data_IF_639254942602
#
_entry.id   IF_639254942602
#
_cell.length_a   1.000
_cell.length_b   1.000
_cell.length_c   1.000
_cell.angle_alpha   90.00
_cell.angle_beta   90.00
_cell.angle_gamma   90.00
#
_symmetry.space_group_name_H-M   'P 1'
#
loop_
_entity.id
_entity.type
_entity.pdbx_description
1 polymer ?
#
# COMPACT_ATOMS: atom_id res chain seq x y z
N UNK A 1 -2.74 9.81 -63.03
CA UNK A 1 -1.93 9.32 -62.07
C UNK A 1 -0.49 9.70 -61.99
N UNK A 2 -0.02 10.83 -61.47
CA UNK A 2 1.25 11.27 -61.55
C UNK A 2 1.95 10.18 -60.13
N UNK A 3 2.63 9.19 -60.76
CA UNK A 3 3.34 8.43 -59.68
C UNK A 3 4.47 9.07 -58.58
N UNK A 4 4.17 8.84 -57.68
CA UNK A 4 5.25 9.18 -56.20
C UNK A 4 6.29 9.26 -56.84
N UNK A 5 7.15 8.80 -57.38
CA UNK A 5 8.21 8.62 -57.90
C UNK A 5 8.69 10.18 -58.42
N UNK A 6 7.65 10.92 -59.33
CA UNK A 6 8.15 12.16 -60.27
C UNK A 6 7.83 13.17 -59.51
N UNK A 7 7.36 12.88 -58.17
CA UNK A 7 6.74 13.72 -57.34
C UNK A 7 8.62 14.34 -56.45
N UNK A 8 8.63 12.81 -56.08
CA UNK A 8 10.03 12.61 -55.12
C UNK A 8 11.38 13.55 -55.31
N UNK A 9 11.18 12.92 -57.37
CA UNK A 9 12.52 13.77 -57.81
C UNK A 9 12.28 14.84 -57.78
N UNK A 10 11.76 15.56 -58.00
CA UNK A 10 11.33 17.95 -57.58
C UNK A 10 11.77 18.11 -56.81
N UNK A 11 11.64 17.18 -55.92
CA UNK A 11 12.11 18.43 -54.08
C UNK A 11 13.78 18.58 -53.86
N UNK A 12 14.42 19.37 -53.62
CA UNK A 12 15.33 19.73 -53.60
C UNK A 12 16.11 18.52 -52.60
N UNK A 13 16.89 17.88 -52.38
CA UNK A 13 17.19 17.12 -51.21
C UNK A 13 17.61 17.10 -50.21
N UNK A 14 18.09 18.87 -49.66
CA UNK A 14 18.43 18.90 -48.62
C UNK A 14 16.55 19.05 -48.06
N UNK A 15 15.66 19.63 -48.59
CA UNK A 15 14.48 19.58 -48.11
C UNK A 15 13.79 17.93 -47.59
N UNK A 16 14.03 17.47 -48.38
CA UNK A 16 13.54 16.17 -48.17
C UNK A 16 14.22 15.47 -46.74
N UNK A 17 15.10 15.68 -46.71
CA UNK A 17 16.10 15.31 -45.56
C UNK A 17 15.37 15.69 -44.73
N UNK A 18 15.58 17.25 -44.44
CA UNK A 18 14.93 18.23 -43.63
C UNK A 18 13.29 17.09 -43.10
N UNK A 19 12.37 17.24 -44.26
CA UNK A 19 10.98 16.60 -43.70
C UNK A 19 11.22 15.06 -43.30
N UNK A 20 11.96 14.38 -43.85
CA UNK A 20 12.22 12.90 -43.19
C UNK A 20 12.72 13.09 -41.27
N UNK A 21 13.41 13.86 -41.47
CA UNK A 21 14.06 14.08 -39.51
C UNK A 21 12.97 14.69 -39.01
N UNK A 22 12.02 15.40 -39.74
CA UNK A 22 10.93 16.08 -38.87
C UNK A 22 9.64 15.25 -38.36
N UNK A 23 9.53 14.31 -39.62
CA UNK A 23 8.81 13.40 -39.08
C UNK A 23 8.94 12.19 -38.41
N UNK A 24 10.06 11.75 -38.81
CA UNK A 24 10.74 10.66 -37.43
C UNK A 24 10.96 11.90 -36.09
N UNK A 25 10.91 12.45 -35.79
CA UNK A 25 11.01 13.01 -34.94
C UNK A 25 9.54 12.87 -34.38
N UNK A 26 8.35 13.39 -35.28
CA UNK A 26 6.99 13.74 -34.97
C UNK A 26 6.52 12.30 -34.55
N UNK A 27 7.15 11.29 -35.01
CA UNK A 27 6.79 9.81 -35.10
C UNK A 27 6.87 8.89 -33.82
N UNK A 28 8.67 9.77 -33.72
CA UNK A 28 9.11 9.26 -31.98
C UNK A 28 8.32 9.92 -31.00
N UNK A 29 7.59 11.32 -31.13
CA UNK A 29 7.45 11.82 -29.66
C UNK A 29 5.79 11.42 -29.65
N UNK A 30 5.71 11.10 -30.85
CA UNK A 30 4.02 10.23 -30.98
C UNK A 30 3.93 8.97 -30.43
N UNK A 31 5.57 8.25 -30.26
CA UNK A 31 5.28 6.57 -30.06
C UNK A 31 5.89 6.60 -28.67
N UNK A 32 6.78 7.53 -28.19
CA UNK A 32 7.04 7.70 -26.70
C UNK A 32 6.85 9.05 -26.64
N UNK A 33 5.90 10.06 -25.77
CA UNK A 33 5.91 10.65 -25.61
C UNK A 33 6.80 11.19 -24.36
N UNK A 34 7.09 12.25 -24.13
CA UNK A 34 8.38 13.54 -23.21
C UNK A 34 7.59 12.78 -21.72
N UNK A 35 8.29 12.20 -21.24
CA UNK A 35 7.59 11.37 -19.82
C UNK A 35 8.12 12.83 -18.97
N UNK A 36 6.99 13.39 -18.24
CA UNK A 36 6.90 14.22 -16.86
C UNK A 36 7.51 13.97 -16.20
N UNK A 37 8.12 15.02 -14.81
CA UNK A 37 8.81 14.64 -13.55
C UNK A 37 7.84 13.18 -13.05
N UNK A 38 6.51 13.37 -13.17
CA UNK A 38 6.05 12.23 -12.40
C UNK A 38 6.22 10.92 -12.76
N UNK A 39 6.32 11.00 -13.87
CA UNK A 39 6.15 9.63 -14.55
C UNK A 39 7.33 8.98 -14.83
N UNK A 40 8.52 9.76 -14.23
CA UNK A 40 9.98 9.04 -13.89
C UNK A 40 9.55 8.66 -12.24
N UNK A 41 8.94 9.59 -11.47
CA UNK A 41 9.26 9.18 -10.21
C UNK A 41 8.40 7.64 -9.73
N UNK A 42 7.31 7.97 -10.52
CA UNK A 42 6.18 6.68 -10.86
C UNK A 42 7.07 5.25 -11.04
N UNK A 43 8.30 5.88 -12.32
CA UNK A 43 8.91 4.70 -12.62
C UNK A 43 9.51 4.01 -11.37
N UNK A 44 10.28 4.98 -10.57
CA UNK A 44 11.58 4.61 -9.58
C UNK A 44 10.77 4.08 -8.55
N UNK A 45 9.36 4.65 -8.04
CA UNK A 45 8.86 4.15 -7.17
C UNK A 45 8.46 2.40 -7.47
N UNK A 46 8.05 2.43 -8.92
CA UNK A 46 7.09 0.65 -9.33
C UNK A 46 8.88 0.05 -9.26
N UNK A 47 9.93 0.95 -9.84
CA UNK A 47 10.70 -0.59 -9.44
C UNK A 47 11.45 -0.60 -7.59
N UNK A 48 11.26 0.36 -7.13
CA UNK A 48 11.41 0.31 -5.18
C UNK A 48 10.46 -0.85 -5.02
N UNK A 49 9.38 -1.08 -5.68
CA UNK A 49 8.08 -1.67 -4.52
C UNK A 49 8.00 -2.94 -5.52
N UNK A 50 8.52 -3.30 -6.60
CA UNK A 50 8.98 -4.44 -7.11
C UNK A 50 8.85 -5.83 -6.32
N UNK A 51 8.33 -6.79 -6.59
CA UNK A 51 8.77 -7.95 -5.71
C UNK A 51 7.55 -7.43 -4.46
N UNK A 52 7.74 -6.54 -4.34
CA UNK A 52 6.73 -6.50 -2.31
C UNK A 52 4.83 -5.77 -2.58
N UNK A 53 4.37 -5.01 -3.43
CA UNK A 53 3.72 -4.54 -3.70
C UNK A 53 2.90 -5.18 -5.11
N UNK A 54 4.14 -5.57 -6.27
CA UNK A 54 4.11 -5.93 -7.75
C UNK A 54 4.53 -7.32 -7.40
N UNK A 55 4.45 -8.08 -8.67
CA UNK A 55 4.78 -9.10 -9.36
C UNK A 55 6.10 -8.60 -9.86
N UNK A 56 7.01 -9.56 -9.13
CA UNK A 56 8.52 -9.20 -10.23
C UNK A 56 9.38 -10.93 -11.20
N UNK A 57 9.26 -10.71 -12.10
CA UNK A 57 10.26 -12.01 -12.77
C UNK A 57 11.21 -11.63 -12.47
N UNK A 58 11.58 -13.37 -11.98
CA UNK A 58 12.94 -13.24 -11.52
C UNK A 58 13.94 -13.58 -12.82
N UNK A 59 14.92 -12.67 -12.89
CA UNK A 59 15.94 -12.56 -13.93
C UNK A 59 16.47 -13.46 -13.94
N UNK A 60 16.85 -14.63 -13.77
CA UNK A 60 17.49 -15.99 -13.84
C UNK A 60 16.67 -17.07 -14.37
N UNK A 61 15.30 -16.96 -13.91
CA UNK A 61 14.69 -18.46 -14.08
C UNK A 61 13.58 -18.10 -14.40
N UNK A 62 13.00 -16.90 -15.16
CA UNK A 62 11.31 -16.47 -15.20
C UNK A 62 10.20 -16.81 -14.56
N UNK A 63 10.66 -17.16 -13.11
CA UNK A 63 9.20 -17.94 -12.34
C UNK A 63 8.97 -16.50 -11.73
N UNK A 64 7.62 -16.53 -11.69
CA UNK A 64 7.12 -15.04 -11.27
C UNK A 64 7.31 -15.13 -9.88
N UNK A 65 7.73 -14.30 -8.79
CA UNK A 65 7.89 -13.84 -7.50
C UNK A 65 6.07 -13.34 -7.61
N UNK A 66 5.67 -13.57 -6.61
CA UNK A 66 4.32 -13.03 -5.90
C UNK A 66 4.77 -11.75 -4.81
N UNK A 67 3.99 -10.64 -5.13
CA UNK A 67 3.86 -9.88 -4.49
C UNK A 67 4.02 -9.96 -2.64
N UNK A 68 5.40 -9.72 -1.96
CA UNK A 68 5.55 -10.18 -0.52
C UNK A 68 4.71 -9.61 0.38
N UNK A 69 4.25 -8.36 0.27
CA UNK A 69 3.15 -8.29 1.09
C UNK A 69 1.76 -8.61 1.50
N UNK A 70 1.40 -9.45 0.23
CA UNK A 70 0.44 -10.25 -0.11
C UNK A 70 0.18 -11.68 0.85
N UNK A 71 1.55 -12.10 0.31
CA UNK A 71 1.84 -13.49 0.66
C UNK A 71 2.11 -13.49 2.33
N UNK A 72 3.52 -13.09 3.03
CA UNK A 72 3.30 -12.16 4.31
C UNK A 72 2.17 -12.27 5.09
N UNK A 73 1.47 -11.09 4.63
CA UNK A 73 0.01 -10.93 5.51
C UNK A 73 -0.76 -12.21 5.57
N UNK A 74 -0.72 -13.53 5.13
CA UNK A 74 -1.72 -14.25 5.76
C UNK A 74 -1.17 -15.16 6.21
N UNK A 75 0.56 -15.31 6.57
CA UNK A 75 1.23 -15.78 7.54
C UNK A 75 1.33 -15.11 9.03
N UNK A 76 1.20 -13.72 8.86
CA UNK A 76 0.89 -12.74 9.77
C UNK A 76 -0.55 -12.99 10.58
N UNK A 77 -1.43 -12.69 9.51
CA UNK A 77 -2.62 -12.94 10.18
C UNK A 77 -2.87 -14.40 11.12
N UNK A 78 -2.63 -15.06 10.73
CA UNK A 78 -2.67 -16.47 11.06
C UNK A 78 -1.79 -17.30 12.33
N UNK A 79 -0.36 -16.47 12.17
CA UNK A 79 0.82 -16.79 13.24
C UNK A 79 1.07 -16.05 14.50
N UNK A 80 0.17 -14.83 14.56
CA UNK A 80 -0.60 -14.04 15.58
C UNK A 80 0.93 -13.58 16.30
N UNK A 81 2.00 -13.67 15.70
CA UNK A 81 3.12 -12.96 16.74
C UNK A 81 3.74 -12.40 16.43
N UNK A 82 4.70 -11.35 16.96
CA UNK A 82 5.84 -10.58 16.61
C UNK A 82 6.91 -11.55 15.23
N UNK A 83 7.16 -12.85 15.74
CA UNK A 83 8.08 -13.58 14.64
C UNK A 83 7.16 -13.96 13.61
N UNK A 84 6.16 -14.50 13.78
CA UNK A 84 5.45 -15.06 12.68
C UNK A 84 4.65 -13.58 11.66
N UNK A 85 4.84 -12.22 11.95
CA UNK A 85 4.90 -11.39 11.23
C UNK A 85 6.05 -10.12 10.83
N UNK A 86 7.51 -10.74 11.36
CA UNK A 86 8.28 -10.51 10.69
C UNK A 86 8.74 -9.92 9.02
N UNK A 87 8.51 -10.74 8.19
CA UNK A 87 8.32 -10.86 6.83
C UNK A 87 7.18 -9.70 6.52
N UNK A 88 6.36 -9.65 7.00
CA UNK A 88 5.73 -8.51 6.47
C UNK A 88 6.00 -7.49 6.99
N UNK A 89 6.79 -7.25 8.37
CA UNK A 89 6.99 -5.61 8.33
C UNK A 89 8.30 -5.11 7.56
N UNK A 90 9.00 -6.18 7.92
CA UNK A 90 10.03 -6.46 6.71
C UNK A 90 9.45 -5.47 4.96
N UNK A 91 8.34 -6.40 4.35
CA UNK A 91 7.60 -5.97 2.98
C UNK A 91 6.96 -4.51 2.86
N UNK A 92 6.46 -4.52 4.38
CA UNK A 92 5.61 -2.76 4.47
C UNK A 92 6.87 -1.71 4.56
N UNK A 93 8.30 -1.73 5.45
CA UNK A 93 9.08 -1.09 5.25
C UNK A 93 9.94 -0.79 3.58
N UNK A 94 10.26 -1.56 3.20
CA UNK A 94 10.44 -1.64 1.96
C UNK A 94 8.90 -0.58 1.07
N UNK A 95 7.99 -0.94 1.28
CA UNK A 95 7.07 0.18 0.45
C UNK A 95 6.91 1.48 1.24
N UNK A 96 7.08 1.88 2.67
CA UNK A 96 7.89 2.75 3.49
C UNK A 96 8.61 3.38 2.67
N UNK A 97 9.60 3.28 2.75
CA UNK A 97 11.17 3.56 2.68
C UNK A 97 10.90 3.84 0.79
N UNK A 98 9.94 3.34 -0.03
CA UNK A 98 9.51 3.85 -1.50
C UNK A 98 8.72 5.31 -1.21
N UNK A 99 7.82 5.24 -0.49
CA UNK A 99 6.82 6.57 -0.40
C UNK A 99 7.76 7.86 0.30
N UNK A 100 8.99 7.48 1.22
CA UNK A 100 9.49 8.58 1.49
C UNK A 100 10.34 9.39 0.46
N UNK A 101 10.73 8.60 -0.78
CA UNK A 101 11.36 8.73 -1.72
C UNK A 101 10.58 9.59 -2.72
N UNK A 102 9.07 9.39 -2.86
CA UNK A 102 8.36 10.01 -3.79
C UNK A 102 7.66 11.58 -3.58
N UNK A 103 7.67 11.76 -4.40
CA UNK A 103 7.19 13.24 -4.50
C UNK A 103 5.42 13.23 -4.06
N UNK A 104 4.87 13.89 -3.26
CA UNK A 104 3.78 13.79 -2.69
C UNK A 104 2.80 14.69 -4.24
N UNK A 105 3.35 15.53 -4.93
CA UNK A 105 2.84 16.04 -5.98
C UNK A 105 2.06 15.01 -6.83
N UNK A 106 3.04 13.68 -6.85
CA UNK A 106 2.60 12.92 -8.07
C UNK A 106 1.99 11.85 -7.39
N UNK A 107 1.75 11.95 -6.11
CA UNK A 107 0.83 10.87 -6.06
C UNK A 107 -0.46 10.32 -6.58
N UNK A 108 -1.44 11.22 -6.81
CA UNK A 108 -2.50 11.62 -7.55
C UNK A 108 -2.42 10.52 -8.67
N UNK A 109 -1.68 10.77 -9.50
CA UNK A 109 -1.19 10.28 -10.34
C UNK A 109 -0.37 8.60 -10.70
N UNK A 110 0.70 8.25 -9.06
CA UNK A 110 0.88 6.97 -9.00
C UNK A 110 -0.13 6.36 -8.38
N UNK A 111 -1.90 6.77 -7.58
CA UNK A 111 -2.59 5.99 -7.76
C UNK A 111 -3.25 5.59 -9.35
N UNK A 112 -3.42 6.17 -9.70
CA UNK A 112 -4.26 5.82 -11.13
C UNK A 112 -3.59 5.17 -11.73
N UNK A 113 -2.09 4.75 -11.68
CA UNK A 113 -1.62 4.30 -13.09
C UNK A 113 -1.66 2.84 -12.87
N UNK A 114 -1.60 2.49 -14.01
CA UNK A 114 -2.57 1.15 -15.01
C UNK A 114 -1.56 -0.15 -13.80
N UNK A 115 -0.48 0.03 -13.64
CA UNK A 115 0.18 -1.04 -12.58
C UNK A 115 -0.22 -1.39 -11.43
N UNK A 116 -1.17 0.06 -10.86
CA UNK A 116 -1.39 -0.51 -9.69
C UNK A 116 -3.00 -0.81 -9.76
N UNK A 117 -3.85 -0.61 -10.94
CA UNK A 117 -5.45 -0.83 -10.72
C UNK A 117 -5.36 -2.57 -10.90
N UNK A 118 -6.21 -2.51 -9.42
CA UNK A 118 -6.82 -4.04 -10.65
C UNK A 118 -8.38 -4.10 -11.43
N UNK A 119 -8.15 -4.86 -12.44
CA UNK A 119 -9.34 -4.84 -13.34
C UNK A 119 -10.48 -5.83 -12.49
N UNK A 120 -11.44 -5.28 -13.06
CA UNK A 120 -13.01 -5.59 -12.39
C UNK A 120 -12.51 -6.00 -10.79
N UNK A 121 -11.83 -4.90 -9.96
CA UNK A 121 -12.17 -5.35 -8.91
C UNK A 121 -13.25 -3.85 -8.23
N UNK A 122 -14.10 -4.30 -7.42
CA UNK A 122 -14.44 -3.14 -6.54
C UNK A 122 -13.86 -1.95 -6.05
N UNK A 123 -14.44 -0.54 -6.11
CA UNK A 123 -13.95 0.77 -6.21
C UNK A 123 -12.75 0.76 -4.91
N UNK A 124 -13.27 -0.17 -3.63
CA UNK A 124 -12.76 0.27 -2.57
C UNK A 124 -11.07 -0.82 -2.45
N UNK A 125 -11.46 -1.73 -3.43
CA UNK A 125 -9.85 -2.37 -3.71
C UNK A 125 -9.32 -2.32 -5.00
N UNK A 126 -9.75 -1.62 -5.90
CA UNK A 126 -9.00 -1.18 -7.33
C UNK A 126 -7.90 -0.34 -7.74
N UNK A 127 -7.33 0.18 -6.35
CA UNK A 127 -6.04 0.37 -6.10
C UNK A 127 -5.78 -0.14 -4.92
N UNK A 128 -4.54 -1.46 -5.77
CA UNK A 128 -3.31 -2.01 -4.85
C UNK A 128 -2.73 -1.17 -3.64
N UNK A 129 -2.26 0.09 -4.24
CA UNK A 129 -1.83 0.54 -2.88
C UNK A 129 -2.37 1.11 -2.11
N UNK A 130 -4.17 1.86 -2.29
CA UNK A 130 -4.84 2.13 -1.40
C UNK A 130 -5.24 0.68 -0.25
N UNK A 131 -5.63 -0.48 -0.74
CA UNK A 131 -5.59 -1.14 -0.73
C UNK A 131 -4.22 -2.21 0.47
N UNK A 132 -3.27 -1.92 0.36
CA UNK A 132 -2.47 -2.73 0.92
C UNK A 132 -2.09 -1.72 2.40
N UNK A 133 -2.47 -0.12 1.68
CA UNK A 133 -1.82 0.74 2.83
C UNK A 133 -2.91 0.30 3.77
N UNK A 134 -3.91 0.22 3.67
CA UNK A 134 -5.55 -0.01 4.55
C UNK A 134 -5.17 -1.07 5.45
N UNK A 135 -4.40 -2.00 4.26
CA UNK A 135 -4.55 -3.42 5.09
C UNK A 135 -2.99 -3.62 6.61
N UNK A 136 -2.11 -2.43 6.04
CA UNK A 136 -0.86 -2.49 6.50
C UNK A 136 -0.95 -1.76 7.87
N UNK A 137 -1.27 -0.60 8.06
CA UNK A 137 -2.06 0.54 8.88
C UNK A 137 -2.88 -0.80 9.66
N UNK A 138 -3.86 -0.76 9.31
CA UNK A 138 -4.74 -2.05 10.04
C UNK A 138 -3.86 -3.02 10.94
N UNK A 139 -3.34 -3.74 10.31
CA UNK A 139 -2.56 -4.77 11.15
C UNK A 139 -1.49 -4.50 12.03
N UNK A 140 -0.60 -3.46 11.82
CA UNK A 140 0.40 -2.88 12.43
C UNK A 140 -0.64 -2.30 13.71
N UNK A 141 -1.71 -1.75 13.30
CA UNK A 141 -2.05 -1.32 14.78
C UNK A 141 -3.00 -2.26 15.79
N UNK A 142 -3.60 -3.68 15.09
CA UNK A 142 -4.16 -4.56 15.68
C UNK A 142 -3.52 -5.68 16.72
N UNK A 143 -1.90 -5.70 15.53
CA UNK A 143 -1.19 -6.76 16.32
C UNK A 143 -0.28 -5.54 17.72
N UNK A 144 0.13 -4.26 17.96
CA UNK A 144 0.78 -3.26 18.32
C UNK A 144 -0.93 -3.43 19.90
N UNK A 145 -1.74 -3.58 19.89
CA UNK A 145 -2.84 -4.25 21.03
C UNK A 145 -1.93 -5.38 21.81
N UNK A 146 -1.07 -6.19 20.87
CA UNK A 146 -0.45 -7.44 22.05
C UNK A 146 -1.73 -8.46 22.52
N UNK A 147 -1.38 -9.33 23.85
CA UNK A 147 -2.05 -9.90 24.21
C UNK A 147 -3.59 -9.27 24.61
N UNK A 148 -3.45 -7.62 25.48
CA UNK A 148 -4.82 -7.65 26.15
C UNK A 148 -4.61 -6.20 25.79
N UNK A 149 -5.05 -5.20 26.25
CA UNK A 149 -5.23 -3.56 25.87
C UNK A 149 -4.51 -3.38 26.45
N UNK A 150 -3.30 -2.75 26.04
CA UNK A 150 -2.44 -1.64 26.73
C UNK A 150 -2.81 -1.06 28.00
N UNK A 151 -2.15 -1.26 28.65
CA UNK A 151 -2.14 -0.35 30.11
C UNK A 151 -2.15 0.94 30.14
N UNK A 152 -1.25 1.43 29.46
CA UNK A 152 -1.49 2.90 29.28
C UNK A 152 -0.59 3.57 28.30
N UNK A 153 -0.36 4.67 27.95
CA UNK A 153 0.59 5.39 26.71
C UNK A 153 1.47 4.75 26.15
N UNK A 154 2.62 4.33 27.22
CA UNK A 154 3.94 3.82 27.04
C UNK A 154 4.32 2.34 26.33
N UNK A 155 2.88 1.68 26.50
CA UNK A 155 2.35 0.09 26.49
C UNK A 155 2.08 -0.07 24.80
N UNK A 156 1.74 1.18 24.27
CA UNK A 156 0.70 0.80 23.34
C UNK A 156 1.36 0.67 22.09
N UNK A 157 2.92 0.68 22.11
CA UNK A 157 3.56 -0.11 20.78
C UNK A 157 3.37 -1.83 21.08
N UNK A 158 3.24 -2.50 22.37
CA UNK A 158 2.84 -3.72 22.24
C UNK A 158 3.81 -4.16 21.98
N UNK A 159 3.56 -5.37 20.85
CA UNK A 159 4.07 -6.40 19.80
C UNK A 159 5.31 -5.91 18.95
N UNK A 160 5.24 -4.24 18.82
CA UNK A 160 5.89 -3.28 18.21
C UNK A 160 7.48 -2.63 18.29
N UNK A 161 8.54 -2.95 17.57
CA UNK A 161 9.70 -2.51 17.64
C UNK A 161 9.79 -0.81 17.32
N UNK A 162 10.04 -0.36 17.69
CA UNK A 162 10.53 1.14 18.02
C UNK A 162 10.49 1.53 15.83
N UNK A 163 10.85 0.65 15.19
CA UNK A 163 11.08 1.01 13.84
C UNK A 163 9.80 0.41 12.91
N UNK A 164 8.90 -0.43 13.50
CA UNK A 164 7.89 -0.69 13.28
C UNK A 164 6.53 0.46 13.61
N UNK A 165 6.84 1.36 14.86
CA UNK A 165 5.92 2.06 14.78
C UNK A 165 6.16 3.30 13.88
N UNK A 166 7.70 3.67 14.08
CA UNK A 166 7.67 4.67 12.56
C UNK A 166 7.24 4.19 11.43
N UNK A 167 7.51 3.07 10.88
CA UNK A 167 6.67 2.31 9.44
C UNK A 167 4.91 2.88 9.48
N UNK A 168 4.38 2.19 10.87
CA UNK A 168 3.02 2.43 10.93
C UNK A 168 2.64 3.87 10.56
N UNK A 169 3.59 4.83 11.76
CA UNK A 169 3.28 6.45 11.26
C UNK A 169 3.24 6.73 10.21
N UNK A 170 4.70 6.73 9.31
CA UNK A 170 4.99 6.91 7.96
C UNK A 170 3.58 6.60 7.06
N UNK A 171 3.25 5.50 7.51
CA UNK A 171 2.11 4.61 6.22
C UNK A 171 0.64 5.08 6.61
N UNK A 172 0.74 5.65 7.69
CA UNK A 172 -0.27 6.44 8.34
C UNK A 172 -0.58 7.59 7.32
N UNK A 173 0.32 8.61 8.09
CA UNK A 173 0.14 9.43 7.04
C UNK A 173 -0.20 9.63 5.52
N UNK A 174 0.74 8.80 4.86
CA UNK A 174 0.83 8.28 3.30
C UNK A 174 -0.85 8.22 3.23
N UNK A 175 -1.48 7.37 3.71
CA UNK A 175 -2.65 6.73 3.83
C UNK A 175 -3.73 7.61 4.06
N UNK A 176 -3.70 8.67 4.99
CA UNK A 176 -4.58 10.33 5.08
C UNK A 176 -4.37 11.06 3.95
N UNK A 177 -3.27 11.16 3.53
CA UNK A 177 -2.73 11.87 2.03
C UNK A 177 -3.81 11.91 1.01
N UNK A 178 -3.76 9.92 1.02
CA UNK A 178 -4.66 9.47 -0.39
C UNK A 178 -6.33 9.54 -0.41
N UNK A 179 -6.42 9.11 1.03
CA UNK A 179 -8.09 9.35 1.02
C UNK A 179 -8.77 9.98 1.57
N UNK A 180 -7.43 10.84 2.09
CA UNK A 180 -8.24 11.90 2.72
C UNK A 180 -8.82 11.80 4.57
N UNK A 181 -9.19 12.92 5.49
CA UNK A 181 -9.33 12.50 6.78
C UNK A 181 -10.73 12.02 7.14
N UNK A 182 -11.60 12.17 6.44
CA UNK A 182 -13.03 11.83 6.39
C UNK A 182 -13.17 10.25 6.31
N UNK A 183 -12.66 10.23 5.37
CA UNK A 183 -12.73 8.50 4.61
C UNK A 183 -11.35 8.11 5.93
N UNK A 184 -10.48 8.33 5.98
CA UNK A 184 -9.69 7.78 6.91
C UNK A 184 -10.24 7.73 8.76
N UNK A 185 -11.43 8.85 9.08
CA UNK A 185 -12.16 8.41 10.13
C UNK A 185 -12.97 7.17 10.17
N UNK A 186 -13.48 7.02 8.67
CA UNK A 186 -14.44 5.85 9.00
C UNK A 186 -13.68 4.75 8.91
N UNK A 187 -12.46 4.57 8.05
CA UNK A 187 -11.59 3.43 8.05
C UNK A 187 -11.33 2.64 9.53
N UNK A 188 -10.83 4.30 10.26
CA UNK A 188 -10.20 4.32 11.97
C UNK A 188 -11.56 3.15 12.38
N UNK A 189 -12.74 3.77 12.18
CA UNK A 189 -13.37 3.23 13.25
C UNK A 189 -14.25 2.28 12.93
N UNK A 190 -14.14 1.52 11.62
CA UNK A 190 -14.17 0.66 11.33
C UNK A 190 -13.09 -1.10 11.84
N UNK A 191 -11.82 0.06 12.09
CA UNK A 191 -10.51 -0.96 12.95
C UNK A 191 -11.13 -1.12 14.29
N UNK A 192 -11.27 0.17 14.74
CA UNK A 192 -11.55 0.25 16.33
C UNK A 192 -12.87 -1.09 16.64
N UNK A 193 -13.53 -1.05 15.93
CA UNK A 193 -14.58 -3.07 16.13
C UNK A 193 -13.89 -4.16 15.82
N UNK A 194 -12.73 -4.21 15.54
CA UNK A 194 -12.04 -5.32 15.17
C UNK A 194 -10.93 -6.06 16.50
N UNK A 195 -10.68 -4.62 17.30
CA UNK A 195 -9.90 -4.95 18.45
C UNK A 195 -10.39 -5.85 19.40
N UNK A 196 -9.89 -7.30 19.65
CA UNK A 196 -10.62 -8.40 20.54
C UNK A 196 -10.24 -7.60 22.23
N UNK A 197 -11.20 -8.23 22.98
CA UNK A 197 -11.10 -8.00 24.70
C UNK A 197 -9.64 -8.63 25.09
N UNK A 198 -9.27 -9.99 24.81
CA UNK A 198 -8.05 -10.70 24.97
C UNK A 198 -7.63 -11.36 23.70
N UNK A 199 -6.04 -11.77 23.49
CA UNK A 199 -5.59 -12.37 22.30
C UNK A 199 -5.10 -13.29 22.58
N UNK A 200 -5.42 -14.37 22.33
CA UNK A 200 -5.18 -15.54 22.30
C UNK A 200 -3.23 -15.92 22.48
N UNK A 201 -3.17 -17.02 23.25
CA UNK A 201 -1.57 -17.23 22.98
C UNK A 201 -0.93 -17.89 22.06
N UNK A 202 -2.07 -18.54 21.13
CA UNK A 202 -1.85 -19.49 19.83
C UNK A 202 -2.68 -20.28 19.48
N UNK A 203 -2.87 -19.37 18.28
CA UNK A 203 -3.93 -19.90 17.36
C UNK A 203 -4.22 -21.16 16.45
N UNK A 204 -2.78 -21.76 16.69
CA UNK A 204 -2.71 -23.33 16.08
C UNK A 204 -3.15 -24.39 16.36
N UNK A 205 -4.24 -24.27 17.39
CA UNK A 205 -4.29 -26.18 17.92
C UNK A 205 -6.43 -26.74 17.68
N UNK A 206 -6.95 -25.18 17.16
CA UNK A 206 -8.51 -25.71 17.03
C UNK A 206 -8.72 -24.83 15.93
N UNK A 207 -8.36 -24.87 14.68
CA UNK A 207 -8.56 -24.63 13.06
C UNK A 207 -8.98 -25.77 12.47
N UNK A 208 -10.62 -25.77 12.90
CA UNK A 208 -11.50 -25.94 11.93
C UNK A 208 -12.60 -24.97 12.10
N UNK A 209 -12.20 -24.88 10.73
CA UNK A 209 -12.81 -23.44 9.97
C UNK A 209 -14.01 -23.73 9.52
N UNK A 210 -14.81 -22.83 10.61
CA UNK A 210 -15.84 -21.55 10.34
C UNK A 210 -16.30 -20.64 11.92
N UNK A 211 -15.85 -19.44 11.70
CA UNK A 211 -16.53 -18.54 12.38
C UNK A 211 -15.85 -18.48 13.74
N UNK A 212 -14.87 -18.48 14.00
CA UNK A 212 -14.45 -17.67 15.55
C UNK A 212 -14.28 -16.37 15.53
N UNK A 213 -16.06 -16.05 15.65
CA UNK A 213 -16.33 -14.55 15.86
C UNK A 213 -15.26 -14.39 17.53
N UNK A 214 -14.34 -13.86 17.61
CA UNK A 214 -13.74 -13.22 18.59
C UNK A 214 -14.63 -12.30 19.25
N UNK A 215 -14.60 -12.01 20.92
CA UNK A 215 -15.16 -10.97 21.48
C UNK A 215 -14.43 -9.89 21.57
N UNK A 216 -14.90 -8.91 20.70
CA UNK A 216 -14.52 -7.73 20.56
C UNK A 216 -14.25 -6.88 21.91
N UNK A 217 -13.70 -6.26 22.07
CA UNK A 217 -13.33 -5.19 23.55
C UNK A 217 -14.20 -4.06 23.28
N UNK A 218 -14.14 -3.42 21.95
CA UNK A 218 -15.78 -2.30 21.69
C UNK A 218 -17.05 -2.74 21.60
N UNK A 219 -17.43 -2.02 22.99
CA UNK A 219 -18.75 -1.99 23.27
C UNK A 219 -19.63 -1.20 22.45
N UNK A 220 -20.54 -1.17 21.72
CA UNK A 220 -21.86 -0.39 21.07
C UNK A 220 -23.02 -1.85 20.64
N UNK A 221 -23.84 -1.30 20.09
CA UNK A 221 -25.18 -1.47 19.79
C UNK A 221 -25.08 -2.84 19.40
N UNK A 222 -24.29 -3.18 18.74
CA UNK A 222 -24.24 -4.51 18.16
C UNK A 222 -23.22 -5.48 18.49
N UNK A 223 -22.48 -4.72 19.90
CA UNK A 223 -21.42 -5.90 20.78
C UNK A 223 -21.77 -5.29 21.96
N UNK A 224 -22.87 -6.06 22.82
CA UNK A 224 -23.09 -5.29 24.69
C UNK A 224 -22.25 -6.16 25.15
N UNK A 225 -21.45 -7.10 24.84
CA UNK A 225 -20.06 -7.77 25.59
C UNK A 225 -18.88 -7.17 26.07
N UNK A 226 -18.65 -6.01 24.60
CA UNK A 226 -17.53 -5.63 24.78
C UNK A 226 -17.33 -4.53 26.06
N UNK A 227 -16.23 -4.24 26.84
CA UNK A 227 -15.84 -3.69 28.21
C UNK A 227 -15.54 -2.55 27.86
N UNK A 228 -14.95 -1.86 26.47
CA UNK A 228 -14.16 -0.64 26.19
C UNK A 228 -15.20 -0.02 25.97
N UNK A 229 -15.27 1.41 25.73
CA UNK A 229 -15.98 2.40 24.98
C UNK A 229 -15.31 2.89 23.63
N UNK A 230 -15.49 3.56 22.70
CA UNK A 230 -14.78 3.94 21.64
C UNK A 230 -13.65 5.23 21.94
N UNK A 231 -13.87 5.52 22.19
CA UNK A 231 -12.83 6.38 23.29
C UNK A 231 -11.17 5.83 23.41
N UNK A 232 -11.78 4.58 24.76
CA UNK A 232 -10.66 4.02 25.71
C UNK A 232 -10.53 3.13 24.35
N UNK A 233 -10.84 2.29 23.54
CA UNK A 233 -10.50 1.87 22.69
C UNK A 233 -9.34 2.88 21.74
N UNK A 234 -9.50 3.42 21.07
CA UNK A 234 -8.96 4.89 20.55
C UNK A 234 -7.33 4.97 21.08
N UNK A 235 -7.99 5.24 22.32
CA UNK A 235 -6.99 5.89 23.27
C UNK A 235 -5.96 5.01 23.71
N UNK A 236 -6.17 3.45 23.59
CA UNK A 236 -4.97 2.53 24.24
C UNK A 236 -4.41 2.19 22.30
N UNK A 237 -4.98 2.26 21.46
CA UNK A 237 -4.69 1.99 20.28
C UNK A 237 -3.33 2.48 19.70
N UNK A 238 -2.72 1.87 18.72
CA UNK A 238 -1.72 3.05 17.76
C UNK A 238 -1.67 4.07 16.97
N UNK A 239 -3.63 4.11 16.50
CA UNK A 239 -3.76 5.41 16.28
C UNK A 239 -4.11 6.85 17.06
N UNK A 240 -4.28 6.55 18.23
CA UNK A 240 -4.05 7.98 19.13
C UNK A 240 -2.35 8.22 19.49
N UNK A 241 -1.49 7.52 18.59
CA UNK A 241 0.11 7.92 18.48
C UNK A 241 -0.36 9.59 17.59
N UNK A 242 1.26 10.35 18.36
CA UNK A 242 1.12 11.67 17.27
C UNK A 242 2.25 11.22 16.13
N UNK A 243 2.19 11.12 15.25
CA UNK A 243 2.91 10.15 14.45
C UNK A 243 3.72 11.56 13.68
N UNK A 244 3.06 13.05 13.78
CA UNK A 244 3.90 13.96 13.44
C UNK A 244 5.08 14.45 14.38
N UNK A 245 5.54 13.39 15.55
CA UNK A 245 7.23 13.51 16.30
C UNK A 245 7.72 12.10 15.46
N UNK A 246 7.38 11.33 14.26
CA UNK A 246 7.55 10.53 13.95
C UNK A 246 8.04 10.01 12.49
N UNK A 247 8.53 11.48 12.01
CA UNK A 247 8.85 11.85 10.78
C UNK A 247 10.34 11.66 10.30
#
# INVERSE_FOLDING_TARGET
MARLDDLLKKIPKPVFVVGVILIALAVMIKIKPLKNGCDIEILNFTEDVRGYLLKSPRTKTKKLVLPQVGETKRFCKEGNSPGACENYFLALKKVEEAFVRFDDKCLPQLVGDENFMVEGAPEETASIIKFQLKEGVKILALLAWGEKPPAGLADRAGWLSRSEVYTFCRLKTVLVDLIGDEEFKIFRAGVLREYPDVWPEKLQSQINSTDIHRPTALKWSGNSLGKLDEKEVLQRSLFSLRCDQYQ
#
